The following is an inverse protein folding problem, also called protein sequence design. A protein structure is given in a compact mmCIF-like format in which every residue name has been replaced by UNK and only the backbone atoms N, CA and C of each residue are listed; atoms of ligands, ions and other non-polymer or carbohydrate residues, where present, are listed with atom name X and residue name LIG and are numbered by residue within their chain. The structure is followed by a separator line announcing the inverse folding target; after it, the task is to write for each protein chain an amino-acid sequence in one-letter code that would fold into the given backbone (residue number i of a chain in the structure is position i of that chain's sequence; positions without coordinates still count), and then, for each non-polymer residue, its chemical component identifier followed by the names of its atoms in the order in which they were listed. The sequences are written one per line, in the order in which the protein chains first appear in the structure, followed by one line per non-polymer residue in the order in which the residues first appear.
data_IF_348308063037
#
_entry.id   IF_348308063037
#
_cell.length_a   1.000
_cell.length_b   1.000
_cell.length_c   1.000
_cell.angle_alpha   90.00
_cell.angle_beta   90.00
_cell.angle_gamma   90.00
#
_symmetry.space_group_name_H-M   'P 1'
#
loop_
_entity.id
_entity.type
_entity.pdbx_description
1 polymer ?
#
# COMPACT_ATOMS: atom_id res chain seq x y z
N UNK A 1 6.13 10.83 -3.74
CA UNK A 1 5.34 11.62 -4.38
C UNK A 1 4.20 11.69 -3.58
N UNK A 2 3.35 10.63 -2.96
CA UNK A 2 1.40 10.63 -2.77
C UNK A 2 1.93 11.24 -1.18
N UNK A 3 2.32 10.83 -0.51
CA UNK A 3 3.13 11.68 1.32
C UNK A 3 3.41 12.83 1.20
N UNK A 4 3.74 13.50 0.19
CA UNK A 4 4.41 14.98 -0.05
C UNK A 4 3.15 15.94 -0.70
N UNK A 5 2.41 15.21 -1.41
CA UNK A 5 1.03 15.57 -1.43
C UNK A 5 0.03 15.72 -0.32
N UNK A 6 -0.55 14.67 0.62
CA UNK A 6 -0.84 14.54 1.42
C UNK A 6 -0.48 15.28 3.27
N UNK A 7 0.86 15.43 3.16
CA UNK A 7 1.85 15.73 4.56
C UNK A 7 2.76 16.90 4.01
N UNK A 8 3.25 18.18 4.53
CA UNK A 8 3.89 18.91 4.73
C UNK A 8 5.52 18.88 4.87
N UNK A 9 5.42 17.42 5.38
CA UNK A 9 6.69 16.93 5.96
C UNK A 9 6.72 16.30 7.16
N UNK A 10 7.27 15.49 7.99
CA UNK A 10 8.25 15.50 9.82
C UNK A 10 8.22 13.99 9.57
N UNK A 11 8.59 13.40 10.34
CA UNK A 11 8.76 12.07 10.44
C UNK A 11 7.97 10.61 10.32
N UNK A 12 8.06 9.95 8.99
CA UNK A 12 7.23 9.19 8.65
C UNK A 12 8.15 7.62 8.58
N UNK A 13 6.82 6.46 9.01
CA UNK A 13 7.73 4.98 8.81
C UNK A 13 6.80 3.77 7.62
N UNK A 14 7.62 2.99 7.69
CA UNK A 14 7.34 1.90 6.51
C UNK A 14 7.19 0.52 7.34
N UNK A 15 5.53 0.26 7.36
CA UNK A 15 4.94 -1.00 8.01
C UNK A 15 5.17 -2.06 6.93
N UNK A 16 5.33 -3.57 7.45
CA UNK A 16 5.73 -4.62 5.79
C UNK A 16 5.84 -5.79 6.72
N UNK A 17 5.37 -6.47 5.88
CA UNK A 17 5.60 -8.46 6.60
C UNK A 17 6.75 -8.70 6.94
N UNK A 18 8.27 -8.56 6.04
CA UNK A 18 9.32 -8.85 6.13
C UNK A 18 10.28 -8.62 5.13
N UNK A 19 11.29 -9.03 5.42
CA UNK A 19 12.41 -8.85 4.34
C UNK A 19 12.75 -10.40 3.51
N UNK A 20 12.54 -10.35 2.46
CA UNK A 20 13.24 -11.68 1.67
C UNK A 20 12.47 -12.12 0.73
N UNK A 21 10.72 -11.20 0.89
CA UNK A 21 9.75 -11.28 -0.43
C UNK A 21 10.06 -9.97 -1.14
N UNK A 22 10.37 -10.85 -2.73
CA UNK A 22 10.96 -9.59 -4.14
C UNK A 22 10.14 -8.34 -3.94
N UNK A 23 8.55 -8.30 -3.75
CA UNK A 23 7.53 -7.64 -4.37
C UNK A 23 7.56 -6.48 -2.76
N UNK A 24 7.41 -7.01 -1.42
CA UNK A 24 8.06 -6.25 -0.16
C UNK A 24 8.91 -5.57 -0.43
N UNK A 25 10.32 -6.18 -0.67
CA UNK A 25 11.71 -5.82 -0.79
C UNK A 25 11.67 -4.37 -1.91
N UNK A 26 11.08 -5.05 -3.22
CA UNK A 26 10.91 -3.79 -4.50
C UNK A 26 10.29 -3.00 -3.77
N UNK A 27 9.46 -2.49 -2.44
CA UNK A 27 8.31 -1.57 -2.38
C UNK A 27 9.06 -0.69 -1.52
N UNK A 28 9.84 -1.07 -0.28
CA UNK A 28 10.54 -0.66 1.06
C UNK A 28 11.67 -0.01 -0.49
N UNK A 29 12.36 -0.80 -1.30
CA UNK A 29 13.59 0.44 -1.77
C UNK A 29 12.82 1.53 -2.41
N UNK A 30 11.20 1.27 -3.25
CA UNK A 30 10.89 2.47 -3.48
C UNK A 30 10.69 3.75 -2.98
N UNK A 31 10.16 3.04 -1.34
CA UNK A 31 10.21 4.06 -0.50
C UNK A 31 11.19 4.71 0.23
N UNK A 32 12.28 3.98 0.28
CA UNK A 32 13.95 4.47 0.49
C UNK A 32 14.38 5.42 -0.46
N UNK A 33 14.10 5.15 -1.45
CA UNK A 33 14.23 5.93 -2.99
C UNK A 33 13.73 7.41 -3.23
N UNK A 34 12.26 7.39 -3.07
CA UNK A 34 11.86 8.27 -3.20
C UNK A 34 11.85 9.33 -1.49
N UNK A 35 12.17 9.13 -0.45
CA UNK A 35 12.49 9.53 0.66
C UNK A 35 13.95 10.54 0.55
N UNK A 36 14.71 9.84 -0.29
CA UNK A 36 16.34 10.46 -0.32
C UNK A 36 16.25 12.14 -0.99
N UNK A 37 14.95 11.99 -1.76
CA UNK A 37 15.00 12.93 -3.08
C UNK A 37 13.80 14.06 -1.98
N UNK A 38 13.11 13.84 -0.68
CA UNK A 38 12.25 14.65 -0.14
C UNK A 38 12.64 14.74 1.36
N UNK A 39 13.68 15.85 1.63
CA UNK A 39 14.13 16.41 2.79
C UNK A 39 13.38 16.84 3.62
N UNK A 40 12.29 17.00 3.59
CA UNK A 40 11.17 17.61 4.58
C UNK A 40 10.71 16.46 5.42
N UNK A 41 10.74 15.14 4.70
CA UNK A 41 10.25 13.96 5.64
C UNK A 41 11.56 12.67 6.70
N UNK A 42 11.26 12.69 8.05
CA UNK A 42 12.33 11.97 8.32
C UNK A 42 12.22 10.49 8.13
N UNK A 43 13.01 9.58 7.57
CA UNK A 43 12.56 8.01 7.28
C UNK A 43 12.99 7.93 8.71
N UNK A 44 11.85 7.14 9.59
CA UNK A 44 12.29 6.27 10.33
C UNK A 44 12.23 4.87 10.67
N UNK A 45 12.61 4.67 9.10
CA UNK A 45 12.99 3.06 8.94
C UNK A 45 11.66 2.36 8.49
N UNK A 46 11.90 1.11 8.45
CA UNK A 46 10.67 0.02 8.41
C UNK A 46 10.70 -0.81 9.68
N UNK A 47 9.45 -1.51 9.98
CA UNK A 47 9.09 -2.02 10.89
C UNK A 47 8.30 -3.18 10.41
N UNK A 48 8.45 -4.27 10.93
CA UNK A 48 7.90 -5.85 10.41
C UNK A 48 7.53 -6.20 11.50
N UNK A 49 5.70 -7.19 10.91
CA UNK A 49 5.25 -7.95 11.86
C UNK A 49 5.22 -9.08 11.42
N UNK A 50 5.47 -9.62 10.18
CA UNK A 50 5.33 -11.48 9.90
C UNK A 50 3.54 -11.65 9.12
N UNK A 51 3.49 -10.23 9.09
CA UNK A 51 1.59 -10.56 9.30
C UNK A 51 1.07 -10.44 10.05
N UNK A 52 1.30 -10.15 11.19
CA UNK A 52 0.93 -10.16 12.95
C UNK A 52 0.49 -9.09 13.23
N UNK A 53 -1.19 -9.24 13.26
CA UNK A 53 -2.08 -7.90 13.45
C UNK A 53 -1.35 -7.13 15.35
N UNK A 54 -1.25 -8.30 16.08
CA UNK A 54 -0.96 -7.55 17.35
C UNK A 54 0.57 -7.56 17.44
N UNK A 55 1.48 -7.72 16.16
CA UNK A 55 2.81 -6.98 16.48
C UNK A 55 2.48 -5.95 15.42
N UNK A 56 1.68 -6.26 14.64
CA UNK A 56 1.54 -4.31 14.02
C UNK A 56 1.11 -3.20 15.07
N UNK A 57 0.38 -4.00 15.91
CA UNK A 57 -0.05 -2.31 16.57
C UNK A 57 0.93 -1.86 17.87
N UNK A 58 1.30 -3.32 18.04
CA UNK A 58 2.37 -3.03 19.03
C UNK A 58 3.67 -2.37 18.07
N UNK A 59 3.87 -2.26 17.25
CA UNK A 59 4.78 -1.31 16.34
C UNK A 59 4.75 -0.11 16.19
N UNK A 60 3.70 0.05 16.05
CA UNK A 60 2.08 1.56 15.54
C UNK A 60 2.76 2.31 17.01
N UNK A 61 2.27 1.76 17.88
CA UNK A 61 2.21 2.10 19.19
C UNK A 61 3.93 2.46 19.69
N UNK A 62 4.47 1.58 19.72
CA UNK A 62 5.67 2.01 20.13
C UNK A 62 6.53 3.26 18.98
N UNK A 63 6.11 3.09 17.95
CA UNK A 63 6.40 4.37 17.20
C UNK A 63 5.83 5.63 17.16
N UNK A 64 4.56 5.82 18.09
CA UNK A 64 4.29 6.84 18.33
C UNK A 64 4.89 7.18 19.56
N UNK A 65 5.12 6.11 20.42
CA UNK A 65 5.98 7.01 21.97
C UNK A 65 7.48 7.53 21.17
N UNK A 66 7.88 6.98 20.26
CA UNK A 66 9.39 7.67 19.36
C UNK A 66 8.84 9.13 19.00
N UNK A 67 8.36 9.09 18.16
CA UNK A 67 7.76 10.07 17.50
C UNK A 67 6.16 10.36 17.55
N UNK A 68 6.04 11.22 18.59
CA UNK A 68 5.00 11.63 18.68
C UNK A 68 4.25 13.07 17.65
N UNK A 69 4.78 13.15 17.22
CA UNK A 69 4.47 14.10 15.74
C UNK A 69 4.63 13.28 14.51
N UNK A 70 4.42 11.73 14.58
CA UNK A 70 4.24 11.07 13.16
C UNK A 70 3.63 12.08 12.30
N UNK A 71 4.05 11.67 10.95
CA UNK A 71 3.33 12.68 10.06
C UNK A 71 2.73 11.53 8.88
N UNK A 72 3.35 10.05 8.74
CA UNK A 72 3.14 9.38 7.98
C UNK A 72 3.17 7.90 8.23
N UNK A 73 2.49 7.21 8.05
CA UNK A 73 2.80 5.53 7.90
C UNK A 73 2.22 5.15 5.87
N UNK A 74 3.20 4.21 5.30
CA UNK A 74 2.94 3.71 4.26
C UNK A 74 3.13 1.85 5.13
N UNK A 75 1.71 1.90 4.91
CA UNK A 75 0.89 0.21 5.13
C UNK A 75 1.58 -0.73 3.82
N UNK A 76 2.40 -1.64 3.43
CA UNK A 76 3.07 -2.23 2.51
C UNK A 76 2.00 -3.21 1.90
N UNK A 77 0.74 -3.67 2.58
CA UNK A 77 0.18 -4.84 2.29
C UNK A 77 -1.06 -4.86 2.91
N UNK A 78 -2.41 -5.64 2.65
CA UNK A 78 -3.47 -5.56 3.08
C UNK A 78 -3.48 -5.62 4.77
N UNK A 79 -2.96 -7.03 4.99
CA UNK A 79 -2.85 -7.06 6.73
C UNK A 79 -1.84 -5.76 7.45
N UNK A 80 -0.94 -5.25 6.89
CA UNK A 80 -0.19 -4.04 7.55
C UNK A 80 -1.29 -2.92 7.36
N UNK A 81 -2.06 -3.00 6.41
CA UNK A 81 -2.96 -1.36 6.14
C UNK A 81 -4.18 -1.81 7.30
N UNK A 82 -4.74 -3.17 7.66
CA UNK A 82 -5.35 -3.40 8.66
C UNK A 82 -4.96 -3.22 9.98
N UNK A 83 -4.39 -3.25 10.58
CA UNK A 83 -3.13 -3.30 11.70
C UNK A 83 -3.28 -1.74 12.20
N UNK A 84 -2.56 -0.85 10.67
CA UNK A 84 -2.20 0.33 11.25
C UNK A 84 -3.77 1.36 11.15
N UNK A 85 -4.49 0.92 10.10
CA UNK A 85 -5.03 1.89 10.19
C UNK A 85 -6.03 1.83 11.89
N UNK A 86 -6.48 0.22 12.42
CA UNK A 86 -7.74 0.43 13.22
C UNK A 86 -6.31 0.95 14.63
N UNK A 87 -5.37 0.99 14.34
CA UNK A 87 -4.55 1.40 15.92
C UNK A 87 -4.34 3.02 15.62
N UNK A 88 -4.65 3.70 14.25
CA UNK A 88 -4.71 4.92 14.39
C UNK A 88 -5.99 5.45 14.51
N UNK A 89 -6.95 4.36 14.07
CA UNK A 89 -8.66 4.90 14.56
C UNK A 89 -8.70 4.79 15.95
N UNK A 90 -8.37 4.03 16.52
CA UNK A 90 -8.25 3.15 18.31
C UNK A 90 -7.82 4.84 19.00
N UNK A 91 -6.93 4.83 18.32
CA UNK A 91 -5.90 6.72 19.25
C UNK A 91 -6.58 7.52 18.44
N UNK A 92 -7.40 8.13 17.42
CA UNK A 92 -8.04 9.21 16.85
C UNK A 92 -7.45 9.94 16.32
N UNK A 93 -6.31 9.49 16.20
CA UNK A 93 -5.42 10.56 14.85
C UNK A 93 -5.04 10.08 13.52
N UNK A 94 -6.47 9.89 13.30
CA UNK A 94 -6.97 10.00 11.27
C UNK A 94 -6.11 11.63 11.25
N UNK A 95 -6.57 12.60 11.97
CA UNK A 95 -6.20 13.95 11.08
C UNK A 95 -4.67 14.48 11.38
N UNK A 96 -4.30 13.33 11.92
CA UNK A 96 -2.53 13.64 12.41
C UNK A 96 -1.79 13.05 11.61
N UNK A 97 -2.04 11.48 11.36
CA UNK A 97 -1.16 10.61 10.92
C UNK A 97 -1.47 9.81 9.79
N UNK A 98 -0.96 10.75 8.47
CA UNK A 98 -1.38 10.32 7.13
C UNK A 98 -1.07 9.00 6.79
N UNK A 99 -2.22 7.93 6.44
CA UNK A 99 -1.82 6.76 6.34
C UNK A 99 -1.59 5.89 4.63
N UNK A 100 -1.24 5.75 3.90
CA UNK A 100 -0.61 5.49 3.00
C UNK A 100 -0.42 4.15 2.89
N UNK A 101 -1.87 3.09 2.27
CA UNK A 101 -1.47 1.54 2.31
C UNK A 101 -1.64 1.17 0.67
N UNK A 102 -1.05 0.19 0.59
CA UNK A 102 -1.06 -0.85 -0.75
C UNK A 102 -2.12 -2.20 -0.69
N UNK A 103 -2.43 -2.54 -2.20
CA UNK A 103 -4.12 -3.28 -2.62
C UNK A 103 -4.68 -2.28 -2.02
N UNK A 104 -6.50 -3.13 -2.38
CA UNK A 104 -7.64 -2.16 -2.32
C UNK A 104 -8.67 -3.72 -2.20
N UNK A 105 -8.75 -4.34 -1.01
CA UNK A 105 -9.08 -5.09 -0.45
C UNK A 105 -10.92 -4.65 -0.07
N UNK A 106 -12.01 -4.98 0.42
CA UNK A 106 -13.26 -3.97 0.71
C UNK A 106 -13.15 -3.64 1.92
N UNK A 107 -12.39 -4.12 3.13
CA UNK A 107 -12.12 -3.26 4.50
C UNK A 107 -11.45 -2.05 4.24
N UNK A 108 -10.33 -2.08 3.27
CA UNK A 108 -9.22 -0.47 2.70
C UNK A 108 -10.11 0.34 1.90
N UNK A 109 -10.94 0.07 1.24
CA UNK A 109 -11.92 0.62 0.65
C UNK A 109 -12.91 1.64 1.23
N UNK A 110 -13.61 0.90 2.51
CA UNK A 110 -14.35 1.32 3.34
C UNK A 110 -13.45 2.42 4.08
N UNK A 111 -11.95 1.38 4.47
CA UNK A 111 -11.37 2.52 5.77
C UNK A 111 -10.89 3.96 4.92
N UNK A 112 -11.12 4.04 3.59
CA UNK A 112 -10.28 5.18 2.56
C UNK A 112 -11.91 6.16 2.63
N UNK A 113 -12.89 5.35 2.74
CA UNK A 113 -13.94 6.03 2.16
C UNK A 113 -14.60 6.71 3.72
N UNK A 114 -14.31 6.39 5.13
CA UNK A 114 -14.34 6.78 6.34
C UNK A 114 -13.17 7.61 7.09
N UNK A 115 -12.54 8.05 5.81
CA UNK A 115 -10.78 8.71 6.09
C UNK A 115 -9.79 8.14 7.26
N UNK A 116 -9.90 7.12 7.12
CA UNK A 116 -8.99 6.01 8.31
C UNK A 116 -7.55 5.69 7.17
N UNK A 117 -7.83 5.57 5.89
CA UNK A 117 -6.82 5.98 5.14
C UNK A 117 -7.02 6.63 4.43
N UNK A 118 -5.95 7.86 4.04
CA UNK A 118 -5.64 8.57 2.75
C UNK A 118 -5.74 8.65 1.65
N UNK A 119 -4.27 7.47 1.05
CA UNK A 119 -4.63 6.82 0.11
C UNK A 119 -4.45 5.55 -0.52
N UNK A 120 -4.80 4.95 -1.14
CA UNK A 120 -4.10 3.30 -1.97
C UNK A 120 -3.54 3.42 -3.19
N UNK A 121 -2.61 2.52 -2.51
CA UNK A 121 -1.74 2.49 -4.05
C UNK A 121 -1.87 1.09 -4.77
N UNK A 122 -2.70 0.95 -5.94
CA UNK A 122 -3.32 -0.40 -6.28
C UNK A 122 -2.84 -0.71 -7.59
N UNK A 123 -1.85 -2.53 -7.57
CA UNK A 123 -2.04 -3.07 -8.57
C UNK A 123 -2.92 -3.39 -9.43
N UNK A 124 -2.61 -3.85 -10.72
CA UNK A 124 -3.50 -4.45 -11.42
C UNK A 124 -3.72 -5.77 -11.60
N UNK A 125 -3.94 -6.37 -10.43
CA UNK A 125 -4.14 -7.81 -10.47
C UNK A 125 -5.26 -9.07 -11.50
N UNK A 126 -6.22 -7.79 -11.58
CA UNK A 126 -7.01 -8.67 -13.00
C UNK A 126 -6.28 -8.68 -14.21
N UNK A 127 -5.25 -7.52 -14.76
CA UNK A 127 -4.61 -7.87 -15.74
C UNK A 127 -3.09 -8.32 -15.89
N UNK A 128 -2.87 -8.43 -14.31
CA UNK A 128 -1.94 -10.14 -14.14
C UNK A 128 -2.24 -11.03 -14.86
N UNK A 129 -3.59 -11.65 -14.76
CA UNK A 129 -4.05 -12.87 -14.84
C UNK A 129 -4.50 -12.55 -16.24
N UNK A 130 -5.28 -11.92 -17.03
CA UNK A 130 -5.41 -11.52 -18.08
C UNK A 130 -4.08 -12.27 -19.17
N UNK A 131 -3.20 -10.76 -18.75
CA UNK A 131 -1.94 -10.93 -19.75
C UNK A 131 -1.18 -12.37 -19.38
N UNK A 132 -1.22 -13.06 -18.62
CA UNK A 132 -0.64 -13.99 -18.17
C UNK A 132 -0.95 -15.47 -18.90
N UNK A 133 -2.39 -15.11 -19.09
CA UNK A 133 -3.15 -16.51 -20.01
C UNK A 133 -2.94 -15.90 -21.58
N UNK A 134 -2.73 -14.43 -22.16
CA UNK A 134 -2.76 -14.58 -23.17
C UNK A 134 -1.56 -14.92 -23.59
N UNK A 135 -0.22 -14.42 -22.90
CA UNK A 135 1.10 -14.65 -23.26
C UNK A 135 1.03 -16.57 -23.06
N UNK A 136 0.85 -17.33 -22.45
CA UNK A 136 0.73 -18.48 -22.47
C UNK A 136 0.06 -19.07 -24.22
N UNK A 137 -1.93 -18.47 -24.21
CA UNK A 137 -2.13 -19.18 -25.26
C UNK A 137 -1.61 -18.40 -26.47
N UNK A 138 -0.82 -17.41 -26.52
CA UNK A 138 -0.20 -16.83 -27.83
C UNK A 138 1.10 -17.92 -27.73
N UNK A 139 1.90 -17.89 -26.92
CA UNK A 139 3.06 -19.18 -26.98
C UNK A 139 2.65 -20.40 -27.54
N UNK A 140 1.53 -20.77 -26.94
CA UNK A 140 1.42 -22.25 -27.56
C UNK A 140 0.73 -22.94 -28.45
N UNK A 141 -0.06 -21.66 -29.08
CA UNK A 141 -1.10 -21.46 -30.55
C UNK A 141 -0.01 -20.76 -31.58
N UNK A 142 0.61 -19.95 -31.59
CA UNK A 142 1.11 -19.09 -32.53
C UNK A 142 2.47 -19.40 -31.88
N UNK A 143 3.34 -20.17 -31.40
CA UNK A 143 4.81 -19.84 -30.98
C UNK A 143 5.21 -18.73 -30.72
N UNK A 144 4.58 -17.99 -29.95
CA UNK A 144 5.18 -16.40 -30.13
C UNK A 144 5.91 -16.42 -28.87
N UNK A 145 6.92 -15.93 -28.59
CA UNK A 145 7.90 -16.05 -27.37
C UNK A 145 6.98 -14.93 -26.04
N UNK A 146 6.80 -15.15 -25.24
CA UNK A 146 6.20 -13.98 -24.25
C UNK A 146 8.08 -13.07 -23.93
N UNK A 147 7.00 -11.71 -23.52
CA UNK A 147 8.52 -10.95 -22.82
C UNK A 147 9.09 -11.36 -21.65
N UNK A 148 10.23 -11.14 -21.51
CA UNK A 148 10.94 -12.04 -19.92
C UNK A 148 10.11 -11.00 -18.89
N UNK A 149 9.52 -9.73 -19.18
CA UNK A 149 9.03 -9.04 -18.25
C UNK A 149 8.01 -7.85 -18.71
N UNK A 150 6.69 -7.82 -17.99
CA UNK A 150 5.60 -7.26 -18.34
C UNK A 150 5.34 -6.17 -17.20
N UNK A 151 5.47 -4.86 -17.68
CA UNK A 151 4.86 -3.99 -16.69
C UNK A 151 3.59 -3.67 -16.78
N UNK A 152 2.54 -3.89 -15.96
CA UNK A 152 1.68 -3.37 -15.67
C UNK A 152 1.34 -2.02 -14.89
N UNK A 153 0.43 -1.16 -15.04
CA UNK A 153 0.43 0.19 -14.40
C UNK A 153 -0.28 -0.15 -13.26
N UNK A 154 -0.41 0.63 -12.48
CA UNK A 154 -0.44 0.51 -11.19
C UNK A 154 -1.88 1.92 -11.20
N UNK A 155 -2.71 2.06 -10.01
CA UNK A 155 -3.65 3.16 -9.73
C UNK A 155 -3.56 3.53 -8.44
N UNK A 156 -3.69 5.41 -8.41
CA UNK A 156 -3.78 5.61 -7.40
C UNK A 156 -5.29 5.95 -6.99
N UNK A 157 -5.69 5.09 -5.50
CA UNK A 157 -7.10 5.57 -5.33
C UNK A 157 -7.07 6.43 -4.09
N UNK A 158 -7.91 7.50 -3.93
CA UNK A 158 -8.11 8.53 -2.93
C UNK A 158 -9.73 8.89 -3.01
N UNK A 159 -9.96 9.36 -1.66
CA UNK A 159 -11.77 9.93 -1.54
C UNK A 159 -12.27 10.62 -2.52
N UNK A 160 -11.56 11.38 -2.94
CA UNK A 160 -12.42 12.08 -4.76
C UNK A 160 -12.52 11.15 -5.76
N UNK A 161 -11.32 9.75 -6.11
CA UNK A 161 -11.64 9.08 -6.89
C UNK A 161 -12.42 7.76 -7.14
N UNK A 162 -12.74 7.19 -5.59
CA UNK A 162 -13.14 6.25 -4.81
C UNK A 162 -14.44 5.53 -5.51
N UNK A 163 -14.93 6.23 -5.80
CA UNK A 163 -16.51 5.79 -6.75
C UNK A 163 -16.63 5.93 -8.39
N UNK A 164 -14.95 6.48 -9.19
CA UNK A 164 -15.27 6.13 -10.07
C UNK A 164 -15.66 4.68 -10.51
N UNK A 165 -16.21 4.74 -11.42
CA UNK A 165 -16.77 3.33 -12.19
C UNK A 165 -15.01 2.71 -12.90
N UNK A 166 -14.79 3.30 -13.47
CA UNK A 166 -13.28 2.94 -14.01
C UNK A 166 -12.40 2.01 -13.17
N UNK A 167 -12.00 2.68 -11.96
CA UNK A 167 -11.24 1.91 -11.31
C UNK A 167 -11.66 0.94 -10.09
N UNK A 168 -13.31 0.68 -10.59
CA UNK A 168 -13.51 -0.35 -10.00
C UNK A 168 -13.10 -1.46 -10.08
N UNK A 169 -12.68 -2.01 -11.61
CA UNK A 169 -11.51 -2.92 -12.00
C UNK A 169 -10.60 -3.62 -11.13
N UNK A 170 -10.00 -2.54 -10.52
CA UNK A 170 -8.63 -2.74 -9.91
C UNK A 170 -9.28 -3.06 -8.50
N UNK A 171 -10.21 -3.13 -7.76
CA UNK A 171 -10.67 -3.29 -6.62
C UNK A 171 -11.28 -5.03 -5.93
N UNK A 172 -10.43 -5.95 -4.72
CA UNK A 172 -10.46 -7.08 -5.03
C UNK A 172 -12.14 -7.17 -4.65
N UNK A 173 -12.77 -7.62 -5.51
CA UNK A 173 -14.24 -7.95 -5.19
C UNK A 173 -13.99 -9.64 -4.34
N UNK A 174 -14.72 -10.03 -3.44
CA UNK A 174 -15.52 -10.78 -2.62
C UNK A 174 -15.72 -12.03 -3.86
N UNK A 175 -15.02 -13.01 -3.89
CA UNK A 175 -15.90 -13.92 -5.77
C UNK A 175 -16.66 -15.01 -4.52
N UNK A 176 -17.71 -14.57 -4.34
CA UNK A 176 -18.80 -16.41 -3.74
C UNK A 176 -18.48 -17.57 -4.77
N UNK A 177 -17.60 -18.43 -4.34
CA UNK A 177 -17.69 -19.82 -5.34
C UNK A 177 -18.64 -20.42 -4.68
#
# INVERSE_FOLDING_TARGET
AMMSELSEGGPVAYEGYGPGIASIDARFEGWSSALADLPQFEDLGALYSNADIAEITANVDALLRRAPDLAGIFACCTIDATGVTSQIESLGLQDQVTVIAFDAAPEQIEALKRGAVDALIVQNAWGMGETSVQALVDYLRDGIEPEKTTHLEYVVITPENVDDPDLQKYFYQTVDF
#
